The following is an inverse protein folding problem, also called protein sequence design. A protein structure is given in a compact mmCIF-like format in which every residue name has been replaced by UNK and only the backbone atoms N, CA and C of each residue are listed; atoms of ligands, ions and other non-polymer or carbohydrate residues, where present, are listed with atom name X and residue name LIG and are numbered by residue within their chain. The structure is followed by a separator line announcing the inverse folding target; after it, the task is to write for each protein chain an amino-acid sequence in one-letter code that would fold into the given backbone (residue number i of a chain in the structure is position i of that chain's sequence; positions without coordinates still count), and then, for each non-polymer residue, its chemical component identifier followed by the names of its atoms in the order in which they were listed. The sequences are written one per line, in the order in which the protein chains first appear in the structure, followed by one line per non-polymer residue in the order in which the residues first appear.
data_IF_280438471151
#
_entry.id   IF_280438471151
#
_cell.length_a   1.000
_cell.length_b   1.000
_cell.length_c   1.000
_cell.angle_alpha   90.00
_cell.angle_beta   90.00
_cell.angle_gamma   90.00
#
_symmetry.space_group_name_H-M   'P 1'
#
loop_
_entity.id
_entity.type
_entity.pdbx_description
1 polymer ?
#
# COMPACT_ATOMS: atom_id res chain seq x y z
N UNK A 1 -26.14 -13.68 23.61
CA UNK A 1 -25.18 -13.71 23.90
C UNK A 1 -23.77 -13.82 23.17
N UNK A 2 -24.61 -14.12 21.61
CA UNK A 2 -23.69 -14.81 20.53
C UNK A 2 -23.47 -13.57 19.85
N UNK A 3 -23.92 -12.92 19.31
CA UNK A 3 -24.05 -11.27 18.09
C UNK A 3 -22.79 -10.39 18.45
N UNK A 4 -23.07 -10.13 19.84
CA UNK A 4 -21.41 -9.23 20.27
C UNK A 4 -20.20 -10.16 20.20
N UNK A 5 -20.29 -11.52 20.56
CA UNK A 5 -19.32 -11.79 20.08
C UNK A 5 -18.65 -12.16 19.09
N UNK A 6 -19.23 -11.92 18.07
CA UNK A 6 -18.68 -12.09 16.53
C UNK A 6 -18.65 -10.62 16.32
N UNK A 7 -19.04 -9.51 16.09
CA UNK A 7 -18.73 -8.53 16.35
C UNK A 7 -17.53 -8.09 16.87
N UNK A 8 -17.29 -8.01 18.32
CA UNK A 8 -15.79 -8.28 18.92
C UNK A 8 -14.72 -8.91 18.24
N UNK A 9 -15.04 -10.08 17.79
CA UNK A 9 -14.44 -11.40 16.53
C UNK A 9 -14.04 -10.48 15.32
N UNK A 10 -14.49 -9.40 14.61
CA UNK A 10 -14.41 -9.39 13.54
C UNK A 10 -13.33 -8.25 13.46
N UNK A 11 -13.83 -6.90 14.91
CA UNK A 11 -13.02 -6.00 14.95
C UNK A 11 -11.78 -6.06 15.66
N UNK A 12 -11.51 -6.93 16.20
CA UNK A 12 -10.08 -7.43 16.23
C UNK A 12 -9.47 -8.20 15.63
N UNK A 13 -10.24 -9.03 14.61
CA UNK A 13 -9.78 -9.26 13.05
C UNK A 13 -8.95 -8.35 12.37
N UNK A 14 -10.14 -7.07 12.21
CA UNK A 14 -9.43 -6.05 11.74
C UNK A 14 -8.36 -5.35 12.18
N UNK A 15 -8.15 -4.84 13.47
CA UNK A 15 -7.31 -4.85 14.33
C UNK A 15 -5.30 -5.37 13.73
N UNK A 16 -5.55 -6.83 13.90
CA UNK A 16 -4.51 -7.55 12.97
C UNK A 16 -3.98 -7.43 11.65
N UNK A 17 -5.37 -7.25 10.98
CA UNK A 17 -5.22 -6.76 9.32
C UNK A 17 -3.99 -5.30 9.05
N UNK A 18 -4.82 -4.48 10.16
CA UNK A 18 -4.32 -2.69 10.01
C UNK A 18 -3.01 -3.40 10.46
N UNK A 19 -2.09 -4.10 10.98
CA UNK A 19 -0.60 -4.17 11.40
C UNK A 19 -0.18 -5.02 10.23
N UNK A 20 0.34 -4.73 9.22
CA UNK A 20 0.86 -5.49 8.41
C UNK A 20 2.28 -4.64 8.59
N UNK A 21 3.29 -4.48 9.27
CA UNK A 21 4.24 -4.24 9.62
C UNK A 21 5.07 -5.46 9.68
N UNK A 22 4.90 -6.61 8.87
CA UNK A 22 6.32 -7.35 8.28
C UNK A 22 7.59 -6.57 7.71
N UNK A 23 8.43 -6.43 8.41
CA UNK A 23 9.61 -5.95 7.44
C UNK A 23 9.94 -6.20 6.54
N UNK A 24 9.81 -5.60 5.50
CA UNK A 24 10.64 -5.96 4.28
C UNK A 24 11.48 -6.64 4.46
N UNK A 25 11.28 -7.90 3.70
CA UNK A 25 12.58 -8.86 3.38
C UNK A 25 13.54 -8.72 2.16
N UNK A 26 14.76 -8.93 2.13
CA UNK A 26 15.89 -8.79 0.74
C UNK A 26 14.61 -9.96 -0.17
N UNK A 27 14.25 -9.41 -1.48
CA UNK A 27 13.75 -9.99 -2.31
C UNK A 27 12.06 -10.03 -2.54
N UNK A 28 11.45 -9.29 -1.56
CA UNK A 28 10.45 -8.96 -1.79
C UNK A 28 10.21 -7.92 -2.78
N UNK A 29 9.41 -8.11 -3.69
CA UNK A 29 8.71 -6.71 -4.61
C UNK A 29 7.95 -6.05 -3.99
N UNK A 30 7.85 -5.02 -4.33
CA UNK A 30 7.26 -3.30 -3.96
C UNK A 30 5.83 -3.26 -5.18
N UNK A 31 5.10 -3.31 -4.84
CA UNK A 31 3.90 -2.96 -5.71
C UNK A 31 4.27 -2.20 -6.54
N UNK A 32 3.76 -2.95 -7.98
CA UNK A 32 3.56 -2.00 -9.37
C UNK A 32 1.97 -1.79 -9.32
N UNK A 33 1.83 -0.23 -9.76
CA UNK A 33 0.73 0.38 -10.50
C UNK A 33 0.81 1.20 -11.73
N UNK A 34 -0.34 1.94 -11.89
CA UNK A 34 -0.21 2.97 -12.64
C UNK A 34 -0.62 3.68 -12.27
N UNK A 35 -0.28 5.20 -13.31
CA UNK A 35 -0.94 6.36 -12.38
C UNK A 35 -1.63 6.79 -13.31
N UNK A 36 -2.67 7.54 -13.32
CA UNK A 36 -3.50 7.98 -14.44
C UNK A 36 -2.94 9.29 -14.59
N UNK A 37 -2.78 10.13 -13.96
CA UNK A 37 -2.39 11.20 -13.78
C UNK A 37 -1.02 11.59 -13.27
N UNK A 38 0.02 11.86 -13.45
CA UNK A 38 1.66 12.06 -13.42
C UNK A 38 2.29 13.76 -13.30
N UNK A 39 2.81 13.90 -12.61
CA UNK A 39 2.90 15.52 -12.63
C UNK A 39 4.40 15.43 -12.43
N UNK A 40 5.35 16.65 -12.69
CA UNK A 40 6.38 16.56 -12.67
C UNK A 40 7.36 14.93 -13.07
N UNK A 41 7.26 14.09 -13.82
CA UNK A 41 8.00 13.12 -14.17
C UNK A 41 8.14 13.06 -15.77
N UNK A 42 9.36 12.33 -16.10
CA UNK A 42 9.52 12.18 -17.52
C UNK A 42 8.10 11.54 -18.66
N UNK A 43 8.37 11.97 -19.99
CA UNK A 43 7.05 12.06 -20.65
C UNK A 43 7.58 9.92 -20.99
N UNK A 44 6.17 9.27 -20.88
CA UNK A 44 5.61 8.10 -20.71
C UNK A 44 6.17 7.59 -19.91
N UNK A 45 6.90 8.03 -18.68
CA UNK A 45 6.53 7.55 -16.98
C UNK A 45 4.69 7.59 -16.30
N UNK A 46 4.35 5.94 -16.79
CA UNK A 46 2.98 5.98 -16.55
C UNK A 46 2.26 5.03 -15.38
N UNK A 47 4.31 4.30 -15.00
CA UNK A 47 3.89 3.19 -14.17
C UNK A 47 5.00 3.32 -13.35
N UNK A 48 5.24 2.35 -11.64
CA UNK A 48 6.09 2.31 -11.23
C UNK A 48 7.45 1.41 -11.48
N UNK A 49 6.92 0.86 -12.83
CA UNK A 49 8.27 -0.14 -13.21
C UNK A 49 9.21 0.57 -13.58
N UNK A 50 8.57 1.84 -14.55
CA UNK A 50 9.43 2.90 -14.88
C UNK A 50 10.40 3.20 -14.21
N UNK A 51 10.43 3.26 -13.23
CA UNK A 51 11.59 3.83 -12.40
C UNK A 51 12.46 2.71 -11.56
N UNK A 52 12.56 1.32 -11.90
CA UNK A 52 13.20 0.38 -11.72
C UNK A 52 14.39 0.93 -11.79
N UNK A 53 15.55 0.16 -10.73
CA UNK A 53 17.18 0.34 -10.27
C UNK A 53 17.01 1.58 -9.40
N UNK A 54 15.77 2.23 -9.17
CA UNK A 54 15.86 3.20 -8.50
C UNK A 54 15.93 3.35 -6.77
N UNK A 55 15.66 4.20 -6.16
CA UNK A 55 15.19 4.26 -4.70
C UNK A 55 14.01 5.36 -4.84
N UNK A 56 12.48 4.54 -4.75
CA UNK A 56 11.44 5.14 -4.86
C UNK A 56 10.78 5.40 -3.89
N UNK A 57 10.20 6.63 -3.45
CA UNK A 57 8.96 6.96 -2.15
C UNK A 57 7.67 7.16 -2.54
N UNK A 58 7.09 6.25 -2.09
CA UNK A 58 5.26 6.23 -2.46
C UNK A 58 5.25 7.23 -0.95
N UNK A 59 4.27 8.57 -1.42
CA UNK A 59 3.42 8.71 -0.42
C UNK A 59 2.25 9.16 -1.14
N UNK A 60 1.41 8.54 0.09
CA UNK A 60 -0.46 8.62 0.08
C UNK A 60 -1.09 9.84 0.46
N UNK A 61 -1.51 10.33 0.06
CA UNK A 61 -2.06 11.90 0.92
C UNK A 61 -3.48 12.29 -0.05
N UNK A 62 -4.18 12.93 1.06
CA UNK A 62 -5.47 13.83 0.36
C UNK A 62 -5.58 15.21 1.48
N UNK A 63 -6.24 16.29 0.28
CA UNK A 63 -6.17 17.28 0.88
C UNK A 63 -7.59 17.34 1.93
N UNK A 64 -8.52 16.47 2.18
CA UNK A 64 -9.36 16.28 2.75
C UNK A 64 -9.06 15.44 4.41
#
# INVERSE_FOLDING_TARGET
MTKLSYAFVALVACLFAGTVSAGVEVGDQGPNFSFDKSWNTPEGFTDLDAYRGKIVMVERWATW
#
